data_IF_289329524560
#
_entry.id   IF_289329524560
#
_cell.length_a   1.000
_cell.length_b   1.000
_cell.length_c   1.000
_cell.angle_alpha   90.00
_cell.angle_beta   90.00
_cell.angle_gamma   90.00
#
_symmetry.space_group_name_H-M   'P 1'
#
loop_
_entity.id
_entity.type
_entity.pdbx_description
1 polymer ?
#
# COMPACT_ATOMS: atom_id res chain seq x y z
N UNK A 1 9.79 -27.73 5.03
CA UNK A 1 11.65 -27.89 5.33
C UNK A 1 11.46 -29.46 5.48
N UNK A 2 10.64 -30.24 6.34
CA UNK A 2 11.37 -31.02 6.11
C UNK A 2 11.06 -32.00 4.94
N UNK A 3 10.12 -31.54 3.90
CA UNK A 3 10.10 -32.28 2.57
C UNK A 3 10.94 -31.80 1.52
N UNK A 4 11.65 -30.74 1.54
CA UNK A 4 12.92 -30.34 1.35
C UNK A 4 13.97 -30.99 1.78
N UNK A 5 14.47 -31.55 2.86
CA UNK A 5 15.72 -31.68 3.35
C UNK A 5 15.38 -33.73 3.18
N UNK A 6 14.25 -34.28 3.67
CA UNK A 6 13.69 -35.86 3.77
C UNK A 6 13.35 -36.30 2.53
N UNK A 7 12.59 -35.34 1.59
CA UNK A 7 12.18 -35.78 0.52
C UNK A 7 12.70 -35.43 -0.83
N UNK A 8 13.76 -34.20 -0.60
CA UNK A 8 14.23 -33.85 -2.19
C UNK A 8 13.43 -33.04 -3.04
N UNK A 9 12.08 -32.48 -2.47
CA UNK A 9 11.33 -31.84 -3.04
C UNK A 9 11.75 -30.57 -2.69
N UNK A 10 11.51 -29.74 -4.19
CA UNK A 10 11.75 -28.53 -4.13
C UNK A 10 10.92 -27.69 -3.36
N UNK A 11 11.74 -26.43 -3.38
CA UNK A 11 10.78 -25.17 -1.84
C UNK A 11 9.12 -25.25 -2.74
N UNK A 12 9.13 -24.50 -3.35
CA UNK A 12 7.83 -24.53 -3.82
C UNK A 12 6.83 -25.41 -4.41
N UNK A 13 7.29 -26.66 -4.53
CA UNK A 13 6.79 -27.80 -5.26
C UNK A 13 5.10 -28.29 -4.37
N UNK A 14 4.02 -27.86 -4.92
CA UNK A 14 2.77 -27.91 -4.31
C UNK A 14 2.35 -29.15 -3.09
N UNK A 15 3.26 -30.35 -3.64
CA UNK A 15 3.59 -31.33 -2.69
C UNK A 15 3.72 -31.46 -1.27
N UNK A 16 4.56 -30.01 -0.97
CA UNK A 16 4.98 -29.67 0.08
C UNK A 16 4.14 -29.11 1.09
N UNK A 17 4.04 -29.18 2.28
CA UNK A 17 2.55 -28.63 3.12
C UNK A 17 3.59 -26.99 3.94
N UNK A 18 4.85 -27.23 3.75
CA UNK A 18 5.05 -25.94 3.87
C UNK A 18 4.62 -25.14 2.76
N UNK A 19 4.49 -24.94 1.94
CA UNK A 19 4.30 -23.87 0.82
C UNK A 19 2.70 -23.70 0.81
N UNK A 20 1.65 -24.53 0.99
CA UNK A 20 0.82 -24.23 1.83
C UNK A 20 0.32 -23.41 2.69
N UNK A 21 0.81 -23.59 3.85
CA UNK A 21 0.82 -23.10 5.07
C UNK A 21 1.74 -21.60 5.45
N UNK A 22 2.50 -21.56 4.00
CA UNK A 22 3.08 -19.95 3.65
C UNK A 22 2.05 -19.21 3.19
N UNK A 23 1.34 -19.68 2.34
CA UNK A 23 0.64 -19.13 1.15
C UNK A 23 -0.84 -18.70 1.72
N UNK A 24 -1.55 -19.69 3.05
CA UNK A 24 -2.40 -19.43 3.88
C UNK A 24 -1.91 -18.49 5.00
N UNK A 25 -0.62 -18.60 4.99
CA UNK A 25 -0.12 -17.46 6.12
C UNK A 25 -0.14 -15.71 5.96
N UNK A 26 0.48 -15.99 4.30
CA UNK A 26 0.05 -14.86 3.31
C UNK A 26 -1.43 -14.24 3.41
N UNK A 27 -1.85 -14.88 3.22
CA UNK A 27 -3.62 -14.44 3.05
C UNK A 27 -4.12 -14.08 4.17
N UNK A 28 -3.81 -14.94 5.34
CA UNK A 28 -4.93 -14.51 5.78
C UNK A 28 -3.62 -13.04 7.13
N UNK A 29 -2.58 -13.19 6.84
CA UNK A 29 -1.89 -12.20 7.75
C UNK A 29 -1.43 -11.00 6.97
N UNK A 30 -1.04 -10.81 5.32
CA UNK A 30 -0.70 -9.91 4.89
C UNK A 30 -1.89 -9.10 3.85
N UNK A 31 -3.04 -9.84 3.76
CA UNK A 31 -4.61 -9.80 3.15
C UNK A 31 -5.34 -9.19 4.13
N UNK A 32 -5.55 -10.48 4.78
CA UNK A 32 -7.03 -10.11 6.28
C UNK A 32 -6.45 -9.02 6.78
N UNK A 33 -5.52 -10.10 7.94
CA UNK A 33 -4.87 -8.84 8.76
C UNK A 33 -4.40 -7.53 8.42
N UNK A 34 -3.30 -7.33 7.77
CA UNK A 34 -2.74 -5.87 7.16
C UNK A 34 -4.25 -4.82 6.62
N UNK A 35 -5.34 -5.71 5.75
CA UNK A 35 -6.56 -5.48 5.27
C UNK A 35 -7.28 -4.40 6.17
N UNK A 36 -7.58 -5.42 7.71
CA UNK A 36 -8.24 -5.04 8.55
C UNK A 36 -7.69 -3.73 9.44
N UNK A 37 -6.21 -3.75 10.08
CA UNK A 37 -5.80 -2.60 10.51
C UNK A 37 -5.87 -1.16 10.01
N UNK A 38 -5.72 -1.10 8.33
CA UNK A 38 -5.77 -0.05 7.07
C UNK A 38 -7.27 -0.14 6.92
N UNK A 39 -8.09 -0.74 7.46
CA UNK A 39 -9.74 0.17 7.28
C UNK A 39 -9.40 0.54 8.51
N UNK A 40 -9.47 -0.28 9.72
CA UNK A 40 -9.59 0.88 10.89
C UNK A 40 -8.83 1.35 10.84
N UNK A 41 -7.62 2.20 11.03
CA UNK A 41 -6.69 3.52 10.95
C UNK A 41 -7.78 4.71 9.64
N UNK A 42 -8.07 3.57 8.77
CA UNK A 42 -9.35 5.04 7.37
C UNK A 42 -10.30 5.18 8.07
N UNK A 43 -10.72 4.19 8.92
CA UNK A 43 -12.11 5.28 9.52
C UNK A 43 -11.66 5.68 10.89
N UNK A 44 -10.80 5.44 11.30
CA UNK A 44 -10.25 6.60 12.89
C UNK A 44 -10.12 7.90 11.88
N UNK A 45 -9.45 7.74 11.02
CA UNK A 45 -9.13 8.96 10.51
C UNK A 45 -10.33 10.12 9.64
N UNK A 46 -11.52 9.44 9.13
CA UNK A 46 -12.50 10.29 8.84
C UNK A 46 -12.72 10.52 10.16
N UNK A 47 -13.19 9.72 10.96
CA UNK A 47 -14.20 10.86 12.32
C UNK A 47 -13.00 11.33 13.12
N UNK A 48 -11.69 11.11 13.07
CA UNK A 48 -10.84 12.39 13.44
C UNK A 48 -11.22 13.53 12.97
N UNK A 49 -11.49 13.64 11.54
CA UNK A 49 -11.99 14.89 10.76
C UNK A 49 -13.26 15.39 10.53
N UNK A 50 -13.95 14.30 11.18
CA UNK A 50 -15.00 15.21 11.73
C UNK A 50 -15.33 15.43 12.78
N UNK A 51 -14.65 14.26 14.08
CA UNK A 51 -14.32 15.65 15.37
C UNK A 51 -13.97 17.10 15.21
N UNK A 52 -12.86 17.26 14.31
CA UNK A 52 -12.31 18.38 14.46
C UNK A 52 -13.01 19.59 13.75
N UNK A 53 -13.89 19.24 12.91
CA UNK A 53 -14.85 20.13 12.51
C UNK A 53 -15.88 20.44 13.53
N UNK A 54 -16.79 19.69 13.86
CA UNK A 54 -18.01 19.84 14.85
C UNK A 54 -17.48 20.55 16.22
N UNK A 55 -15.90 20.61 16.62
CA UNK A 55 -15.34 20.95 17.60
C UNK A 55 -15.28 22.69 17.00
N UNK A 56 -15.31 22.85 15.77
CA UNK A 56 -14.91 24.49 15.39
C UNK A 56 -16.35 25.18 15.38
N UNK A 57 -17.10 26.55 16.16
CA UNK A 57 -17.72 26.82 16.60
C UNK A 57 -18.01 28.12 14.91
N UNK A 58 -16.97 28.19 14.22
CA UNK A 58 -16.86 28.74 12.79
C UNK A 58 -17.12 27.64 11.53
N UNK A 59 -17.21 26.48 11.74
CA UNK A 59 -17.05 25.64 10.57
C UNK A 59 -18.61 25.24 10.54
N UNK A 60 -19.46 25.73 9.80
CA UNK A 60 -20.88 24.93 9.42
C UNK A 60 -20.85 23.63 9.20
N UNK A 61 -22.05 22.65 9.43
CA UNK A 61 -22.21 21.54 9.13
C UNK A 61 -21.90 21.12 7.59
N UNK A 62 -21.63 21.67 6.88
CA UNK A 62 -21.04 21.55 5.65
C UNK A 62 -19.74 20.52 5.59
N UNK A 63 -18.91 20.88 7.16
CA UNK A 63 -17.51 20.88 7.18
C UNK A 63 -17.35 19.50 7.39
N UNK A 64 -18.67 18.83 8.28
CA UNK A 64 -18.64 17.08 8.43
C UNK A 64 -18.99 16.32 6.98
N UNK A 65 -19.23 17.30 6.24
CA UNK A 65 -19.88 16.35 4.97
C UNK A 65 -18.42 16.15 3.90
N UNK A 66 -17.34 16.36 4.02
CA UNK A 66 -16.04 16.69 3.41
C UNK A 66 -15.69 15.37 3.64
N UNK A 67 -15.10 14.86 4.56
CA UNK A 67 -14.75 13.49 4.74
C UNK A 67 -15.28 12.64 4.51
N UNK A 68 -16.73 12.34 4.59
CA UNK A 68 -17.39 11.21 3.78
C UNK A 68 -17.33 11.78 2.32
N UNK A 69 -17.27 12.77 1.92
CA UNK A 69 -17.37 13.30 0.08
C UNK A 69 -15.72 12.11 -0.21
N UNK A 70 -14.95 12.86 0.60
CA UNK A 70 -13.39 12.73 -0.32
C UNK A 70 -13.44 10.71 0.10
N UNK A 71 -14.03 10.23 1.39
CA UNK A 71 -13.77 9.27 1.22
C UNK A 71 -14.25 8.74 0.14
N UNK A 72 -15.87 8.74 -0.48
CA UNK A 72 -16.39 7.90 -1.64
C UNK A 72 -15.13 8.31 -2.94
N UNK A 73 -14.53 9.33 -3.04
CA UNK A 73 -14.06 9.73 -4.48
C UNK A 73 -12.76 8.86 -4.14
N UNK A 74 -12.17 8.50 -2.40
CA UNK A 74 -11.20 7.54 -2.90
C UNK A 74 -10.96 6.73 -2.90
N UNK A 75 -11.91 6.01 -2.71
CA UNK A 75 -12.63 5.17 -2.63
C UNK A 75 -12.16 4.56 -4.58
N UNK A 76 -14.00 5.78 -5.34
CA UNK A 76 -13.39 5.54 -6.46
C UNK A 76 -11.94 5.30 -7.28
N UNK A 77 -11.57 6.46 -7.09
CA UNK A 77 -10.63 6.70 -6.87
C UNK A 77 -9.20 5.34 -7.17
N UNK A 78 -9.50 4.97 -6.11
CA UNK A 78 -8.68 3.41 -5.91
C UNK A 78 -9.22 2.40 -6.71
N UNK A 79 -10.46 2.19 -6.78
CA UNK A 79 -11.00 1.00 -8.02
C UNK A 79 -10.49 1.58 -9.19
N UNK A 80 -10.32 2.82 -9.83
CA UNK A 80 -9.72 3.09 -11.16
C UNK A 80 -8.52 2.70 -10.75
N UNK A 81 -7.73 2.72 -9.99
CA UNK A 81 -5.72 2.45 -9.67
C UNK A 81 -5.84 1.17 -9.72
N UNK A 82 -6.64 0.22 -9.07
CA UNK A 82 -6.44 -1.48 -9.25
C UNK A 82 -6.69 -1.83 -10.76
N UNK A 83 -8.05 -1.23 -11.41
CA UNK A 83 -8.20 -1.21 -13.03
C UNK A 83 -6.99 -1.50 -13.67
N UNK A 84 -6.25 -0.21 -13.16
CA UNK A 84 -4.69 0.63 -14.59
C UNK A 84 -3.53 -0.63 -14.04
N UNK A 85 -3.77 -1.49 -13.10
CA UNK A 85 -2.55 -2.73 -13.11
C UNK A 85 -2.66 -3.52 -13.92
N UNK A 86 -4.34 -4.08 -14.92
CA UNK A 86 -4.13 -4.93 -15.78
C UNK A 86 -3.64 -3.86 -17.08
N UNK A 87 -3.59 -2.59 -17.54
CA UNK A 87 -2.95 -2.50 -18.45
C UNK A 87 -1.13 -2.27 -18.27
N UNK A 88 -0.64 -2.29 -17.22
CA UNK A 88 0.66 -2.27 -16.73
C UNK A 88 1.46 -3.87 -16.70
N UNK A 89 0.83 -5.14 -17.37
CA UNK A 89 1.08 -6.49 -16.77
C UNK A 89 2.29 -6.86 -17.53
N UNK A 90 2.98 -5.99 -18.16
CA UNK A 90 4.32 -6.35 -18.79
C UNK A 90 5.55 -5.55 -17.82
N UNK A 91 5.27 -4.59 -17.19
CA UNK A 91 5.89 -4.34 -15.97
C UNK A 91 6.46 -5.06 -14.81
N UNK A 92 7.72 -4.21 -14.42
CA UNK A 92 8.35 -4.83 -12.77
C UNK A 92 6.99 -4.72 -11.67
N UNK A 93 6.15 -5.60 -11.42
CA UNK A 93 5.59 -5.70 -10.36
C UNK A 93 5.38 -3.98 -9.28
N UNK A 94 6.84 -3.98 -8.59
CA UNK A 94 6.65 -3.31 -7.43
C UNK A 94 6.99 -1.56 -8.48
N UNK A 95 7.12 -1.69 -9.84
CA UNK A 95 6.97 -0.61 -10.74
C UNK A 95 5.15 -0.24 -11.18
N UNK A 96 4.78 -1.19 -11.32
CA UNK A 96 3.31 -1.14 -11.66
C UNK A 96 2.44 -0.83 -10.05
N UNK A 97 2.79 -1.23 -9.15
CA UNK A 97 1.92 -1.00 -7.94
C UNK A 97 2.62 0.20 -7.61
N UNK A 98 3.45 0.71 -7.90
CA UNK A 98 3.99 2.16 -7.47
C UNK A 98 3.18 3.25 -8.78
N UNK A 99 3.16 3.07 -9.70
CA UNK A 99 2.33 3.53 -10.80
C UNK A 99 1.31 4.07 -10.65
N UNK A 100 -0.21 2.48 -9.60
CA UNK A 100 -0.88 2.35 -9.79
C UNK A 100 -0.87 3.84 -8.54
N UNK A 101 -0.46 3.55 -7.85
CA UNK A 101 -0.31 4.66 -6.62
C UNK A 101 -0.48 6.38 -6.76
N UNK A 102 0.48 6.67 -7.80
CA UNK A 102 0.71 7.69 -9.04
C UNK A 102 -1.11 7.78 -9.28
N UNK A 103 -1.24 7.31 -9.98
CA UNK A 103 -2.47 7.49 -10.78
C UNK A 103 -3.92 7.70 -10.04
N UNK A 104 -4.10 6.40 -8.70
CA UNK A 104 -5.45 7.00 -7.59
C UNK A 104 -4.76 7.97 -7.12
N UNK A 105 -3.72 8.66 -6.75
CA UNK A 105 -3.16 10.20 -5.62
C UNK A 105 -4.00 11.08 -6.85
N UNK A 106 -3.31 11.12 -8.09
CA UNK A 106 -3.73 12.10 -8.61
C UNK A 106 -5.27 12.23 -9.53
N UNK A 107 -5.82 10.84 -9.32
CA UNK A 107 -7.02 11.12 -9.91
C UNK A 107 -8.23 11.45 -8.20
N UNK A 108 -7.60 10.98 -7.05
CA UNK A 108 -8.20 11.52 -6.29
C UNK A 108 -8.04 13.07 -5.96
N UNK A 109 -6.92 13.53 -5.84
CA UNK A 109 -7.02 15.37 -5.86
C UNK A 109 -7.52 16.12 -6.83
N UNK A 110 -7.14 15.26 -8.07
CA UNK A 110 -8.30 15.94 -9.44
C UNK A 110 -9.84 15.73 -9.28
N UNK A 111 -10.29 14.40 -9.24
CA UNK A 111 -12.02 14.28 -8.51
C UNK A 111 -12.31 14.65 -7.16
N UNK A 112 -11.57 15.07 -6.63
CA UNK A 112 -11.45 15.33 -5.20
C UNK A 112 -12.20 16.92 -5.30
N UNK A 113 -11.42 17.61 -6.11
CA UNK A 113 -10.90 18.68 -6.51
C UNK A 113 -12.48 19.53 -7.11
N UNK A 114 -12.90 19.25 -7.69
CA UNK A 114 -14.27 18.71 -8.67
C UNK A 114 -15.27 18.58 -7.93
N UNK A 115 -15.25 17.43 -6.80
CA UNK A 115 -16.59 17.40 -6.07
C UNK A 115 -16.38 18.69 -5.12
N UNK A 116 -15.43 19.06 -4.76
CA UNK A 116 -15.75 20.04 -3.60
C UNK A 116 -16.34 21.24 -3.97
N UNK A 117 -15.97 21.70 -5.67
CA UNK A 117 -16.37 22.71 -6.32
C UNK A 117 -17.98 22.16 -7.26
N UNK A 118 -18.07 21.64 -7.72
CA UNK A 118 -19.68 20.61 -7.55
C UNK A 118 -20.51 21.36 -6.42
N UNK A 119 -20.12 20.62 -5.04
CA UNK A 119 -21.00 21.27 -3.96
C UNK A 119 -20.66 22.55 -3.47
N UNK A 120 -20.00 23.03 -3.96
CA UNK A 120 -20.04 24.79 -3.86
C UNK A 120 -19.27 24.26 -2.09
N UNK A 121 -18.34 23.48 -1.92
CA UNK A 121 -17.91 23.14 -0.89
C UNK A 121 -16.48 24.18 -0.81
N UNK A 122 -15.70 24.15 0.28
CA UNK A 122 -14.32 24.49 0.85
C UNK A 122 -13.45 23.76 0.05
N UNK A 123 -12.79 24.30 -1.28
CA UNK A 123 -11.63 23.58 -2.11
C UNK A 123 -10.53 24.08 -1.33
N UNK A 124 -10.34 24.58 -0.28
CA UNK A 124 -9.15 24.72 -0.21
C UNK A 124 -8.17 23.54 0.79
N UNK A 125 -9.31 22.51 1.67
CA UNK A 125 -9.07 21.83 1.83
C UNK A 125 -8.13 20.47 1.17
N UNK A 126 -8.34 20.90 -0.28
CA UNK A 126 -7.91 19.45 -1.00
C UNK A 126 -6.33 19.99 -1.25
N UNK A 127 -5.82 20.83 -1.00
CA UNK A 127 -4.61 21.20 -0.79
C UNK A 127 -3.82 19.95 0.57
N UNK A 128 -4.86 20.35 1.96
CA UNK A 128 -4.15 19.92 3.01
C UNK A 128 -4.34 18.24 1.84
N UNK A 129 -5.42 17.93 1.81
CA UNK A 129 -5.46 16.66 0.99
C UNK A 129 -4.42 15.98 -0.13
N UNK A 130 -3.40 16.87 -1.10
CA UNK A 130 -2.82 16.94 -1.71
C UNK A 130 -1.25 16.69 -0.70
N UNK A 131 -1.16 17.48 0.07
CA UNK A 131 0.14 17.77 0.88
C UNK A 131 0.38 16.05 1.97
N UNK A 132 -0.66 15.30 2.46
CA UNK A 132 -0.83 14.43 2.78
C UNK A 132 -0.65 13.23 1.75
N UNK A 133 -1.12 13.45 0.69
CA UNK A 133 -0.64 12.39 -0.26
C UNK A 133 0.55 12.28 -0.65
N UNK A 134 1.39 13.06 -0.86
CA UNK A 134 2.62 13.85 -1.04
C UNK A 134 3.09 13.17 -0.46
N UNK A 135 3.34 13.48 0.96
CA UNK A 135 3.86 13.00 1.85
C UNK A 135 3.90 11.21 1.45
N UNK A 136 2.42 11.03 1.78
CA UNK A 136 2.60 9.40 2.00
C UNK A 136 3.09 8.74 0.65
N UNK A 137 3.18 9.23 -0.06
CA UNK A 137 3.82 8.83 -1.97
C UNK A 137 5.30 8.90 -1.29
N UNK A 138 6.46 10.26 -0.79
CA UNK A 138 7.73 10.43 -0.33
C UNK A 138 7.59 9.00 0.45
N UNK A 139 6.82 9.14 2.07
CA UNK A 139 7.15 7.71 3.09
C UNK A 139 7.63 6.76 2.14
N UNK A 140 6.80 6.27 1.10
CA UNK A 140 6.30 4.81 -0.05
C UNK A 140 7.38 4.86 -0.10
N UNK A 141 7.99 5.89 -1.26
CA UNK A 141 9.22 5.51 -2.06
C UNK A 141 10.62 5.44 -1.67
N UNK A 142 11.00 6.18 -0.08
CA UNK A 142 11.49 6.03 0.63
C UNK A 142 11.97 5.15 1.57
N UNK A 143 10.81 4.09 1.98
CA UNK A 143 10.82 2.83 1.91
C UNK A 143 10.99 1.87 0.67
N UNK A 144 10.16 2.14 -0.41
CA UNK A 144 10.60 1.00 -1.46
C UNK A 144 12.41 1.27 -1.52
N UNK A 145 12.92 2.41 -1.26
CA UNK A 145 14.47 2.63 -1.55
C UNK A 145 15.18 1.88 -0.49
N UNK A 146 14.52 1.78 0.66
CA UNK A 146 15.52 0.97 1.57
C UNK A 146 15.42 -0.84 1.79
N UNK A 147 13.84 -0.61 1.08
CA UNK A 147 13.48 -2.77 1.87
C UNK A 147 13.37 -3.08 0.25
N UNK A 148 13.67 -2.71 -0.85
CA UNK A 148 13.20 -3.15 -2.01
C UNK A 148 14.44 -3.71 -2.72
N UNK A 149 14.54 -4.73 -3.53
CA UNK A 149 15.54 -5.38 -4.21
C UNK A 149 15.70 -4.93 -5.29
N UNK A 150 14.99 -4.58 -6.13
CA UNK A 150 15.26 -3.64 -7.48
C UNK A 150 14.89 -2.34 -6.84
N UNK A 151 16.20 -1.86 -8.54
CA UNK A 151 16.65 0.01 -7.91
C UNK A 151 15.28 0.43 -8.57
N UNK A 152 14.57 1.31 -7.35
CA UNK A 152 13.40 3.09 -7.59
C UNK A 152 14.60 4.12 -8.35
N UNK A 153 13.43 3.88 -9.43
CA UNK A 153 14.37 5.01 -10.68
C UNK A 153 15.79 4.59 -10.78
N UNK A 154 16.13 3.63 -11.29
CA UNK A 154 17.63 3.27 -11.56
C UNK A 154 18.69 3.77 -10.60
N UNK A 155 18.19 4.13 -9.38
CA UNK A 155 19.19 4.42 -7.85
C UNK A 155 19.50 2.70 -7.21
N UNK A 156 20.49 2.41 -7.38
CA UNK A 156 20.49 1.10 -6.20
C UNK A 156 21.76 1.73 -5.12
N UNK A 157 21.11 1.09 -4.28
CA UNK A 157 21.21 1.35 -2.28
C UNK A 157 22.56 0.11 -2.44
N UNK A 158 23.95 0.13 -2.55
CA UNK A 158 24.82 -0.74 -2.41
C UNK A 158 24.74 -1.57 -1.12
N UNK A 159 24.10 -1.18 0.06
CA UNK A 159 24.23 -2.01 1.59
C UNK A 159 22.58 -2.13 1.83
N UNK A 160 21.73 -2.18 1.46
CA UNK A 160 20.25 -2.32 1.61
C UNK A 160 19.67 -3.44 0.94
N UNK A 161 20.22 -4.04 -0.42
CA UNK A 161 19.68 -5.11 -0.53
C UNK A 161 20.34 -6.04 0.33
N UNK A 162 21.34 -6.09 0.85
CA UNK A 162 22.67 -7.58 1.83
C UNK A 162 21.10 -7.35 2.82
N UNK A 163 20.08 -6.17 2.87
CA UNK A 163 19.32 -6.40 4.68
C UNK A 163 18.07 -7.38 4.05
N UNK A 164 17.46 -6.75 2.99
CA UNK A 164 16.56 -7.57 1.95
C UNK A 164 16.67 -8.68 1.85
N UNK A 165 18.19 -9.02 1.31
CA UNK A 165 18.84 -10.59 1.07
C UNK A 165 18.38 -11.32 2.30
N UNK A 166 19.44 -10.56 3.53
CA UNK A 166 19.48 -11.13 4.84
C UNK A 166 18.33 -11.80 5.60
N UNK A 167 17.43 -11.25 5.07
CA UNK A 167 16.25 -11.02 6.13
C UNK A 167 15.51 -12.49 5.10
N UNK A 168 15.43 -12.78 3.67
CA UNK A 168 15.28 -13.49 2.69
C UNK A 168 16.39 -14.92 3.20
N UNK A 169 17.21 -14.57 3.20
CA UNK A 169 18.80 -15.80 3.48
C UNK A 169 18.63 -16.61 5.01
N UNK A 170 17.99 -15.33 5.83
CA UNK A 170 18.27 -15.73 7.52
C UNK A 170 16.79 -16.53 7.80
N UNK A 171 15.52 -16.63 6.21
CA UNK A 171 14.13 -17.03 6.91
C UNK A 171 14.42 -18.76 6.00
N UNK A 172 14.61 -18.25 4.68
CA UNK A 172 14.95 -19.47 3.61
C UNK A 172 16.23 -20.03 3.10
N UNK A 173 17.22 -19.61 3.59
CA UNK A 173 18.86 -20.17 3.65
C UNK A 173 19.80 -20.41 4.46
N UNK A 174 19.06 -20.02 5.76
CA UNK A 174 19.56 -20.85 7.17
C UNK A 174 19.46 -22.06 6.69
N UNK A 175 19.33 -23.00 5.97
CA UNK A 175 18.64 -24.09 6.30
C UNK A 175 19.44 -25.29 4.86
N UNK A 176 19.64 -24.12 3.38
CA UNK A 176 20.71 -24.69 2.44
C UNK A 176 22.17 -24.90 2.96
N UNK A 177 22.93 -24.06 3.85
CA UNK A 177 24.37 -24.30 4.38
C UNK A 177 24.90 -25.41 5.24
N UNK A 178 23.57 -25.76 5.97
CA UNK A 178 23.79 -27.72 6.90
C UNK A 178 24.19 -28.80 5.37
N UNK A 179 24.28 -28.88 4.28
CA UNK A 179 24.67 -30.03 3.06
C UNK A 179 25.86 -29.87 2.54
N UNK A 180 27.03 -29.42 3.53
CA UNK A 180 28.46 -29.65 2.69
C UNK A 180 28.93 -30.02 4.23
#
# INVERSE_FOLDING_TARGET
>A
MVGKVEAGIPEDDPRNPGVIADNVGDNVGDVAGMGADIFESFVGSIIAAMVIASASDEMGTEYLMIPILLAIVGYLASIVGVFSISAMKNMDAGAALRNTTFIGAGLFIGVGYLALDYYDMDTQVIFAVAIGSLVGILIGLVTEYYTGIEPVFGFKVKAIPYIGEAVSYTHLRAHETTNY
#
